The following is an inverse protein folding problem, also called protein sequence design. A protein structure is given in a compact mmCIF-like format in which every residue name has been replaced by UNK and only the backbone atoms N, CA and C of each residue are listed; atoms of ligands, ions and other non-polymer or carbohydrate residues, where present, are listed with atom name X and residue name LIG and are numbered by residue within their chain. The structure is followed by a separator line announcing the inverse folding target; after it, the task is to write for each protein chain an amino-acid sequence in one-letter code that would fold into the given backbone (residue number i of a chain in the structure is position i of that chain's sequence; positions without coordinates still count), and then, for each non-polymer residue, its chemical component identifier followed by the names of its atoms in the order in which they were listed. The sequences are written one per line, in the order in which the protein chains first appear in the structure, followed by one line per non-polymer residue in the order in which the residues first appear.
data_IF_185838129978
#
_entry.id   IF_185838129978
#
_cell.length_a   1.000
_cell.length_b   1.000
_cell.length_c   1.000
_cell.angle_alpha   90.00
_cell.angle_beta   90.00
_cell.angle_gamma   90.00
#
_symmetry.space_group_name_H-M   'P 1'
#
loop_
_entity.id
_entity.type
_entity.pdbx_description
1 polymer ?
#
# COMPACT_ATOMS: atom_id res chain seq x y z
N UNK A 1 -5.65 -16.51 -4.08
CA UNK A 1 -5.32 -17.75 -3.28
C UNK A 1 -6.52 -18.84 -3.57
N UNK A 2 -6.86 -19.74 -3.44
CA UNK A 2 -7.89 -21.29 -3.04
C UNK A 2 -8.46 -20.35 -2.05
N UNK A 3 -7.44 -20.52 -0.34
CA UNK A 3 -8.69 -20.45 0.45
C UNK A 3 -9.02 -18.60 0.44
N UNK A 4 -8.65 -17.88 0.05
CA UNK A 4 -9.51 -16.59 0.04
C UNK A 4 -10.55 -16.64 -0.71
N UNK A 5 -11.29 -17.44 -1.97
CA UNK A 5 -12.51 -17.81 -2.28
C UNK A 5 -12.86 -18.80 -1.78
N UNK A 6 -12.64 -19.37 -0.62
CA UNK A 6 -13.29 -20.50 0.48
C UNK A 6 -14.17 -19.63 1.00
N UNK A 7 -13.46 -18.15 1.49
CA UNK A 7 -13.52 -17.40 2.82
C UNK A 7 -14.55 -16.63 2.50
N UNK A 8 -14.33 -16.22 1.13
CA UNK A 8 -15.46 -15.22 0.46
C UNK A 8 -16.62 -15.64 0.39
N UNK A 9 -16.92 -17.27 -0.61
CA UNK A 9 -18.13 -17.87 -0.08
C UNK A 9 -18.58 -17.88 1.26
N UNK A 10 -18.44 -18.43 2.16
CA UNK A 10 -17.99 -18.70 3.57
C UNK A 10 -18.98 -17.52 3.87
N UNK A 11 -18.36 -16.33 3.58
CA UNK A 11 -18.84 -14.83 4.22
C UNK A 11 -20.36 -14.62 3.95
N UNK A 12 -20.30 -14.54 2.71
CA UNK A 12 -21.33 -14.26 1.43
C UNK A 12 -22.40 -15.09 2.06
N UNK A 13 -22.32 -16.52 2.25
CA UNK A 13 -23.83 -16.98 3.01
C UNK A 13 -23.77 -16.99 4.08
N UNK A 14 -22.91 -16.54 5.27
CA UNK A 14 -23.58 -16.21 6.39
C UNK A 14 -24.26 -14.50 6.13
N UNK A 15 -23.53 -13.86 5.65
CA UNK A 15 -24.26 -12.06 5.55
C UNK A 15 -25.65 -12.63 4.72
N UNK A 16 -25.51 -13.43 3.70
CA UNK A 16 -27.17 -12.92 2.55
C UNK A 16 -28.04 -13.80 3.55
N UNK A 17 -27.47 -15.45 4.53
CA UNK A 17 -28.39 -16.16 5.20
C UNK A 17 -29.11 -15.76 6.08
N UNK A 18 -27.82 -15.46 7.25
CA UNK A 18 -28.03 -15.24 8.63
C UNK A 18 -28.29 -14.20 9.18
N UNK A 19 -27.14 -12.94 8.48
CA UNK A 19 -26.85 -11.57 9.55
C UNK A 19 -28.04 -10.67 8.37
N UNK A 20 -28.12 -10.89 7.24
CA UNK A 20 -28.78 -9.95 6.13
C UNK A 20 -29.64 -10.23 5.22
N UNK A 21 -30.82 -11.34 5.78
CA UNK A 21 -31.58 -11.93 5.04
C UNK A 21 -32.53 -10.98 4.23
N UNK A 22 -32.90 -9.58 4.33
CA UNK A 22 -33.52 -8.81 3.35
C UNK A 22 -32.61 -8.27 2.86
N UNK A 23 -31.13 -8.19 2.76
CA UNK A 23 -30.46 -7.39 2.02
C UNK A 23 -29.84 -8.11 0.52
N UNK A 24 -29.89 -7.46 -1.14
CA UNK A 24 -28.78 -8.59 -1.64
C UNK A 24 -27.79 -8.13 -1.46
N UNK A 25 -26.74 -9.21 -0.80
CA UNK A 25 -25.24 -9.45 -1.26
C UNK A 25 -25.07 -10.15 -2.56
N UNK A 26 -23.97 -10.11 -2.60
CA UNK A 26 -23.12 -10.11 -3.90
C UNK A 26 -22.36 -10.46 -3.62
N UNK A 27 -21.30 -11.39 -4.52
CA UNK A 27 -19.80 -12.06 -4.21
C UNK A 27 -19.06 -12.05 -5.70
N UNK A 28 -17.59 -11.72 -5.06
CA UNK A 28 -16.92 -11.31 -6.09
C UNK A 28 -15.26 -11.71 -6.02
N UNK A 29 -14.65 -12.75 -6.96
CA UNK A 29 -13.43 -12.94 -6.49
C UNK A 29 -12.96 -13.56 -7.55
N UNK A 30 -11.26 -13.96 -7.26
CA UNK A 30 -10.46 -13.62 -8.47
C UNK A 30 -10.49 -14.86 -9.91
N UNK A 31 -11.15 -15.75 -9.51
CA UNK A 31 -11.87 -16.87 -10.22
C UNK A 31 -12.95 -16.77 -11.23
N UNK A 32 -13.93 -15.81 -10.37
CA UNK A 32 -15.15 -15.62 -12.14
C UNK A 32 -14.57 -14.88 -13.10
N UNK A 33 -15.26 -15.27 -13.79
CA UNK A 33 -14.85 -14.77 -15.32
C UNK A 33 -15.16 -12.98 -15.55
N UNK A 34 -14.53 -12.25 -16.63
CA UNK A 34 -14.46 -11.22 -16.44
C UNK A 34 -15.69 -10.57 -16.98
N UNK A 35 -16.67 -11.30 -17.54
CA UNK A 35 -17.93 -10.34 -18.04
C UNK A 35 -18.65 -11.10 -16.48
N UNK A 36 -18.58 -11.57 -15.81
CA UNK A 36 -19.49 -12.07 -14.45
C UNK A 36 -18.94 -10.87 -13.22
N UNK A 37 -17.46 -10.56 -13.25
CA UNK A 37 -17.31 -9.32 -12.37
C UNK A 37 -17.89 -8.50 -12.85
N UNK A 38 -17.77 -7.91 -14.13
CA UNK A 38 -18.65 -6.91 -14.86
C UNK A 38 -19.58 -5.86 -14.32
N UNK A 39 -20.46 -7.55 -14.26
CA UNK A 39 -21.88 -7.81 -14.23
C UNK A 39 -22.27 -7.28 -12.58
N UNK A 40 -21.55 -7.47 -11.87
CA UNK A 40 -21.25 -7.58 -10.51
C UNK A 40 -21.58 -6.70 -10.32
N UNK A 41 -20.55 -6.21 -10.13
CA UNK A 41 -19.69 -4.51 -10.07
C UNK A 41 -20.59 -3.24 -10.78
N UNK A 42 -21.35 -3.59 -12.42
CA UNK A 42 -22.27 -2.47 -12.21
C UNK A 42 -23.57 -2.67 -11.65
N UNK A 43 -23.94 -3.89 -11.34
CA UNK A 43 -24.81 -3.69 -10.54
C UNK A 43 -25.20 -3.23 -9.13
N UNK A 44 -23.58 -3.45 -8.82
CA UNK A 44 -23.55 -2.34 -7.62
C UNK A 44 -23.46 -0.96 -7.32
N UNK A 45 -22.50 -0.84 -8.39
CA UNK A 45 -22.28 0.48 -8.49
C UNK A 45 -23.48 1.54 -9.34
N UNK A 46 -24.53 0.92 -10.11
CA UNK A 46 -25.67 1.16 -10.19
C UNK A 46 -27.20 1.46 -9.42
N UNK A 47 -27.22 1.24 -8.41
CA UNK A 47 -28.19 1.28 -7.40
C UNK A 47 -29.22 1.52 -8.15
N UNK A 48 -30.16 1.23 -9.15
CA UNK A 48 -31.54 1.03 -9.53
C UNK A 48 -32.39 0.10 -8.91
N UNK A 49 -33.62 0.96 -8.22
CA UNK A 49 -34.55 0.31 -7.82
C UNK A 49 -35.13 -1.46 -7.89
N UNK A 50 -34.82 -2.23 -9.43
CA UNK A 50 -34.56 -3.69 -9.51
C UNK A 50 -33.79 -4.56 -9.39
N UNK A 51 -32.38 -3.73 -9.48
CA UNK A 51 -31.47 -4.54 -9.76
C UNK A 51 -30.14 -3.80 -8.58
N UNK A 52 -30.67 -3.78 -7.80
CA UNK A 52 -29.35 -3.19 -6.18
C UNK A 52 -28.78 -4.56 -5.72
N UNK A 53 -27.56 -3.85 -5.61
CA UNK A 53 -26.98 -5.33 -4.55
C UNK A 53 -26.51 -4.02 -3.60
N UNK A 54 -26.57 -4.42 -2.30
CA UNK A 54 -26.51 -3.47 -1.25
C UNK A 54 -25.70 -3.87 -0.56
N UNK A 55 -24.61 -5.41 -0.34
CA UNK A 55 -23.36 -5.59 0.19
C UNK A 55 -22.68 -6.14 -0.83
N UNK A 56 -21.25 -6.08 -1.11
CA UNK A 56 -20.82 -6.71 -1.92
C UNK A 56 -19.39 -7.45 -0.96
N UNK A 57 -19.42 -8.82 -1.04
CA UNK A 57 -18.44 -9.74 -0.45
C UNK A 57 -17.31 -9.92 -1.64
N UNK A 58 -16.08 -9.48 -0.96
CA UNK A 58 -15.27 -9.67 -1.72
C UNK A 58 -13.78 -10.42 -1.60
N UNK A 59 -12.91 -10.62 -2.51
CA UNK A 59 -11.20 -10.93 -2.24
C UNK A 59 -10.88 -9.74 -2.57
N UNK A 60 -9.57 -9.43 -2.66
CA UNK A 60 -8.66 -8.01 -2.81
C UNK A 60 -9.06 -7.96 -4.17
N UNK A 61 -9.67 -8.49 -5.18
CA UNK A 61 -9.73 -8.29 -6.97
C UNK A 61 -10.31 -6.73 -6.93
N UNK A 62 -11.51 -6.48 -5.69
CA UNK A 62 -12.03 -4.78 -5.70
C UNK A 62 -11.00 -3.79 -5.77
N UNK A 63 -9.63 -3.64 -5.82
CA UNK A 63 -8.35 -2.91 -6.34
C UNK A 63 -8.44 -2.57 -7.26
N UNK A 64 -9.13 -3.03 -8.17
CA UNK A 64 -8.92 -2.42 -9.66
C UNK A 64 -10.48 -2.02 -9.96
N UNK A 65 -10.32 -1.10 -10.94
CA UNK A 65 -11.04 -0.30 -12.02
C UNK A 65 -12.04 0.14 -11.72
N UNK A 66 -13.12 0.33 -10.78
CA UNK A 66 -14.49 0.44 -10.73
C UNK A 66 -14.41 1.53 -9.74
N UNK A 67 -15.05 2.76 -9.88
CA UNK A 67 -15.70 3.73 -9.45
C UNK A 67 -17.04 3.72 -8.29
N UNK A 68 -17.09 3.58 -7.45
CA UNK A 68 -18.20 3.04 -6.76
C UNK A 68 -18.91 4.12 -5.86
N UNK A 69 -19.32 5.62 -6.51
CA UNK A 69 -19.69 6.77 -5.41
C UNK A 69 -20.75 6.51 -4.29
N UNK A 70 -21.29 4.85 -4.92
CA UNK A 70 -22.66 4.83 -3.75
C UNK A 70 -22.17 4.07 -2.24
N UNK A 71 -20.58 3.54 -2.87
CA UNK A 71 -20.56 2.76 -1.50
C UNK A 71 -19.83 3.67 -0.59
N UNK A 72 -20.64 3.84 0.80
CA UNK A 72 -19.55 4.75 1.80
C UNK A 72 -19.13 3.55 3.14
N UNK A 73 -19.25 2.54 2.91
CA UNK A 73 -18.72 1.84 4.22
C UNK A 73 -17.86 0.94 3.30
N UNK A 74 -16.74 0.59 3.82
CA UNK A 74 -15.69 -0.73 3.52
C UNK A 74 -15.18 -1.04 4.94
N UNK A 75 -15.46 -2.78 4.64
CA UNK A 75 -14.86 -3.05 5.78
C UNK A 75 -13.92 -4.55 4.93
N UNK A 76 -13.18 -3.97 6.20
CA UNK A 76 -11.56 -4.68 5.49
C UNK A 76 -11.13 -6.12 6.72
N UNK A 77 -11.52 -7.40 6.82
CA UNK A 77 -10.97 -8.31 7.68
C UNK A 77 -9.28 -9.02 6.87
N UNK A 78 -8.76 -9.11 8.58
CA UNK A 78 -7.43 -9.09 8.30
C UNK A 78 -6.25 -8.29 7.84
N UNK A 79 -6.60 -7.21 8.36
CA UNK A 79 -6.21 -6.12 7.71
C UNK A 79 -4.62 -6.33 7.76
N UNK A 80 -3.83 -6.59 8.83
CA UNK A 80 -2.35 -7.53 9.11
C UNK A 80 -2.14 -8.31 8.07
N UNK A 81 -2.94 -8.48 6.90
CA UNK A 81 -2.12 -9.67 5.88
C UNK A 81 -2.09 -9.00 4.76
N UNK A 82 -2.69 -7.81 4.41
CA UNK A 82 -2.38 -7.03 3.23
C UNK A 82 -1.35 -5.55 3.37
N UNK A 83 -0.54 -5.28 2.50
CA UNK A 83 0.60 -4.17 2.78
C UNK A 83 -0.30 -3.08 2.76
N UNK A 84 0.14 -1.86 3.65
CA UNK A 84 -0.28 -0.27 3.62
C UNK A 84 -0.37 0.25 2.57
N UNK A 85 -0.04 0.08 1.15
CA UNK A 85 -0.39 0.60 0.02
C UNK A 85 -1.97 0.21 -0.21
N UNK A 86 -1.82 -1.30 -0.39
CA UNK A 86 -3.16 -1.83 -0.57
C UNK A 86 -4.49 -1.75 0.16
N UNK A 87 -3.71 -1.32 1.59
CA UNK A 87 -5.22 -1.13 2.65
C UNK A 87 -5.02 0.65 2.01
N UNK A 88 -4.26 1.44 2.01
CA UNK A 88 -5.09 2.94 1.18
C UNK A 88 -5.53 2.41 -0.14
N UNK A 89 -5.50 1.62 -0.74
CA UNK A 89 -6.21 1.72 -2.19
C UNK A 89 -7.82 0.96 -1.84
N UNK A 90 -7.88 0.30 -0.79
CA UNK A 90 -9.05 -0.03 -0.73
C UNK A 90 -9.59 1.00 0.23
N UNK A 91 -9.34 1.83 1.02
CA UNK A 91 -9.73 3.07 1.66
C UNK A 91 -10.29 3.84 0.47
N UNK A 92 -9.41 4.38 -0.71
CA UNK A 92 -9.64 4.91 -1.64
C UNK A 92 -10.72 5.05 -2.41
N UNK A 93 -11.35 3.50 -2.09
CA UNK A 93 -13.03 3.24 -3.42
C UNK A 93 -13.93 3.69 -2.35
N UNK A 94 -14.28 3.45 -0.94
CA UNK A 94 -15.01 4.71 -0.68
C UNK A 94 -14.91 6.22 -0.82
N UNK A 95 -16.18 6.96 -0.10
CA UNK A 95 -15.64 8.48 -0.12
C UNK A 95 -15.78 9.21 -1.17
N UNK A 96 -16.27 8.67 -2.17
CA UNK A 96 -16.18 9.19 -3.51
C UNK A 96 -17.59 10.17 -3.86
N UNK A 97 -18.74 10.20 -2.66
CA UNK A 97 -19.82 10.59 -3.04
C UNK A 97 -20.26 11.45 -1.88
N UNK A 98 -21.06 12.38 -2.06
CA UNK A 98 -21.40 13.19 -1.09
C UNK A 98 -21.83 12.48 0.29
N UNK A 99 -21.79 11.44 0.60
CA UNK A 99 -22.12 10.91 1.89
C UNK A 99 -21.02 10.35 2.90
N UNK A 100 -20.99 10.84 3.89
CA UNK A 100 -19.62 10.54 4.98
C UNK A 100 -19.14 9.32 4.68
N UNK A 101 -18.29 8.46 4.51
CA UNK A 101 -18.51 7.43 4.43
C UNK A 101 -16.94 7.38 5.95
N UNK A 102 -17.18 5.23 5.80
CA UNK A 102 -16.34 4.50 7.16
C UNK A 102 -15.56 4.08 6.56
N UNK A 103 -14.29 3.32 6.82
CA UNK A 103 -13.63 2.60 6.77
C UNK A 103 -13.11 1.55 7.89
N UNK A 104 -13.47 0.63 7.97
CA UNK A 104 -13.16 -0.67 9.05
C UNK A 104 -12.28 -1.30 8.97
N UNK A 105 -10.93 -1.40 9.88
CA UNK A 105 -10.50 -2.36 9.83
C UNK A 105 -9.81 -3.57 10.67
N UNK A 106 -10.59 -4.65 10.66
CA UNK A 106 -10.51 -5.79 11.05
C UNK A 106 -9.34 -6.83 11.24
N UNK A 107 -8.48 -7.06 12.66
CA UNK A 107 -7.22 -7.42 12.79
C UNK A 107 -7.32 -8.45 13.82
N UNK A 108 -6.80 -9.66 13.75
CA UNK A 108 -6.44 -10.91 14.94
C UNK A 108 -5.39 -10.38 15.34
N UNK A 109 -4.30 -9.74 15.10
CA UNK A 109 -3.09 -9.46 15.70
C UNK A 109 -2.91 -8.19 16.20
N UNK A 110 -2.58 -8.71 17.84
CA UNK A 110 -2.38 -8.03 18.98
C UNK A 110 -0.69 -7.49 18.74
N UNK A 111 0.18 -7.71 17.81
CA UNK A 111 1.35 -6.96 17.84
C UNK A 111 1.41 -5.63 18.18
N UNK A 112 2.69 -5.60 18.23
CA UNK A 112 2.94 -3.98 18.50
C UNK A 112 3.06 -3.03 17.13
N UNK A 113 4.08 -3.99 16.13
CA UNK A 113 4.23 -3.62 15.11
C UNK A 113 2.80 -3.38 13.65
N UNK A 114 1.70 -4.57 13.80
CA UNK A 114 0.50 -4.39 13.37
C UNK A 114 -0.22 -2.67 13.55
N UNK A 115 0.17 -2.47 14.77
CA UNK A 115 -0.95 -1.33 15.87
C UNK A 115 -0.08 -0.45 14.99
N UNK A 116 0.83 -0.29 15.06
CA UNK A 116 1.99 0.93 14.58
C UNK A 116 1.51 1.15 12.93
N UNK A 117 1.88 -0.13 12.13
CA UNK A 117 1.13 -0.20 10.63
C UNK A 117 0.07 0.61 10.74
N UNK A 118 -1.07 -0.32 11.25
CA UNK A 118 -2.86 0.14 11.20
C UNK A 118 -2.91 1.67 11.03
N UNK A 119 -2.43 1.59 12.59
CA UNK A 119 -2.10 3.62 12.89
C UNK A 119 -1.77 4.75 12.16
N UNK A 120 -0.62 3.81 11.07
CA UNK A 120 -0.07 4.79 10.00
C UNK A 120 -1.22 5.30 8.96
N UNK A 121 -1.78 4.22 8.45
CA UNK A 121 -2.74 4.30 7.46
C UNK A 121 -3.94 5.31 8.42
N UNK A 122 -4.25 5.27 9.41
CA UNK A 122 -5.15 6.22 9.69
C UNK A 122 -4.61 7.85 9.52
N UNK A 123 -3.66 8.08 10.28
CA UNK A 123 -2.69 9.15 10.16
C UNK A 123 -2.15 9.92 8.62
N UNK A 124 -2.12 8.89 7.57
CA UNK A 124 -1.43 9.37 6.11
C UNK A 124 -2.33 10.13 5.40
N UNK A 125 -1.90 11.46 5.46
CA UNK A 125 -2.85 12.64 4.42
C UNK A 125 -2.74 11.68 2.94
N UNK A 126 -1.83 10.89 2.66
CA UNK A 126 -1.57 11.03 1.19
C UNK A 126 -0.68 9.76 0.99
N UNK A 127 -0.74 9.12 0.30
CA UNK A 127 -0.03 7.71 -0.50
C UNK A 127 1.50 8.14 0.11
N UNK A 128 2.06 9.09 -0.43
CA UNK A 128 3.94 9.25 -0.38
C UNK A 128 4.19 9.34 1.17
N UNK A 129 3.40 9.89 2.57
CA UNK A 129 3.44 9.45 3.84
C UNK A 129 3.59 8.42 3.70
N UNK A 130 2.42 7.93 3.40
CA UNK A 130 2.39 6.16 3.77
C UNK A 130 3.02 5.41 3.88
N UNK A 131 3.90 5.58 2.69
CA UNK A 131 5.14 5.13 1.68
C UNK A 131 6.34 5.11 2.82
N UNK A 132 6.35 6.29 2.87
CA UNK A 132 7.95 6.74 3.96
C UNK A 132 7.20 6.30 5.14
N UNK A 133 6.38 6.53 6.11
CA UNK A 133 5.82 5.64 7.35
C UNK A 133 5.87 3.57 6.83
N UNK A 134 5.65 3.58 6.25
CA UNK A 134 5.70 1.73 5.84
C UNK A 134 6.90 1.11 5.53
N UNK A 135 7.99 2.55 5.10
CA UNK A 135 9.76 2.42 4.97
C UNK A 135 10.35 2.03 6.37
N UNK A 136 9.55 3.57 7.21
CA UNK A 136 10.12 3.60 8.39
C UNK A 136 9.62 2.64 9.19
N UNK A 137 8.88 2.04 9.18
CA UNK A 137 8.40 0.10 10.48
C UNK A 137 8.91 -1.02 9.96
N UNK A 138 8.84 -1.22 8.58
CA UNK A 138 9.39 -2.38 8.30
C UNK A 138 10.96 -2.18 8.34
N UNK A 139 11.79 -1.02 7.80
CA UNK A 139 13.14 -0.96 7.78
C UNK A 139 13.55 -1.30 6.69
N UNK A 140 14.46 -1.09 6.07
CA UNK A 140 15.09 -0.85 4.57
C UNK A 140 15.74 -2.53 4.48
N UNK A 141 15.82 -3.48 5.33
CA UNK A 141 16.29 -4.74 5.30
C UNK A 141 15.30 -5.80 5.03
N UNK A 142 13.88 -5.51 4.83
CA UNK A 142 12.45 -6.05 4.25
C UNK A 142 12.34 -6.01 2.75
N UNK A 143 12.59 -4.76 2.24
CA UNK A 143 12.15 -4.23 1.19
C UNK A 143 13.54 -4.95 -0.19
N UNK A 144 14.72 -4.73 0.85
CA UNK A 144 16.07 -5.30 -0.20
C UNK A 144 16.00 -6.94 -0.39
N UNK A 145 15.40 -7.95 0.65
CA UNK A 145 15.42 -9.16 0.88
C UNK A 145 16.91 -9.32 1.27
N UNK A 146 16.46 -10.59 2.15
CA UNK A 146 17.92 -11.21 2.09
C UNK A 146 19.10 -11.90 1.96
N UNK A 147 18.76 -11.53 0.26
CA UNK A 147 19.61 -12.29 -1.13
C UNK A 147 20.26 -11.08 -1.69
N UNK A 148 20.59 -9.67 -1.65
CA UNK A 148 21.17 -8.62 -2.02
C UNK A 148 22.30 -7.94 -0.95
N UNK A 149 23.13 -9.20 -0.48
CA UNK A 149 24.36 -8.61 -0.21
C UNK A 149 24.93 -8.09 -0.79
N UNK A 150 25.07 -6.50 -1.03
CA UNK A 150 25.81 -5.50 -1.26
C UNK A 150 25.73 -4.25 -2.09
N UNK A 151 24.49 -3.64 -1.35
CA UNK A 151 24.27 -2.45 -0.84
C UNK A 151 25.04 -1.72 0.00
N UNK A 152 26.17 -0.75 -0.03
CA UNK A 152 26.86 -0.25 1.01
C UNK A 152 26.41 0.45 2.03
N UNK A 153 26.54 0.26 3.55
CA UNK A 153 26.31 0.68 4.49
C UNK A 153 25.98 2.31 4.17
N UNK A 154 26.46 2.82 3.49
CA UNK A 154 26.00 4.56 2.69
C UNK A 154 24.72 4.27 2.63
N UNK A 155 24.30 3.68 1.56
CA UNK A 155 22.68 3.69 0.76
C UNK A 155 21.63 3.50 1.73
N UNK A 156 21.91 2.37 3.15
CA UNK A 156 20.92 1.98 3.68
C UNK A 156 20.84 3.40 4.52
N UNK A 157 21.70 3.94 5.24
CA UNK A 157 21.69 5.30 6.11
C UNK A 157 21.20 6.23 5.28
N UNK A 158 21.14 6.39 4.15
CA UNK A 158 20.66 6.95 3.24
C UNK A 158 19.45 7.48 2.96
N UNK A 159 18.42 5.52 2.52
CA UNK A 159 17.01 5.64 2.68
C UNK A 159 16.80 5.65 3.98
N UNK A 160 17.23 5.18 4.96
CA UNK A 160 16.65 5.84 6.32
C UNK A 160 16.70 7.08 6.69
N UNK A 161 17.60 8.30 6.28
CA UNK A 161 17.00 9.62 6.24
C UNK A 161 17.41 10.38 4.83
N UNK A 162 16.46 10.86 4.62
CA UNK A 162 15.82 11.72 3.53
C UNK A 162 16.29 13.08 3.63
N UNK A 163 16.26 13.31 4.67
CA UNK A 163 16.94 15.01 4.63
C UNK A 163 18.44 14.93 4.56
N UNK A 164 19.14 13.94 4.86
CA UNK A 164 20.69 13.45 5.15
C UNK A 164 20.73 13.66 3.53
N UNK A 165 20.12 13.03 2.49
CA UNK A 165 20.17 12.63 1.36
C UNK A 165 20.42 13.93 0.76
N UNK A 166 19.24 15.06 0.77
CA UNK A 166 19.45 16.16 0.20
C UNK A 166 20.03 17.04 0.70
N UNK A 167 20.82 17.39 2.14
CA UNK A 167 21.83 18.06 2.61
C UNK A 167 23.23 17.55 2.31
N UNK A 168 23.82 16.62 1.89
CA UNK A 168 24.55 15.64 1.05
C UNK A 168 24.49 16.12 -0.24
N UNK A 169 23.50 15.88 -0.90
CA UNK A 169 23.19 16.38 -2.29
C UNK A 169 23.60 17.83 -2.59
N UNK A 170 23.02 18.56 -1.88
CA UNK A 170 23.01 19.99 -1.87
C UNK A 170 24.68 20.76 -1.79
N UNK A 171 25.32 19.69 -0.43
CA UNK A 171 26.73 19.96 -0.22
C UNK A 171 27.41 19.58 -1.15
N UNK A 172 27.22 18.54 -2.10
CA UNK A 172 28.05 17.66 -3.49
C UNK A 172 27.91 19.08 -4.63
N UNK A 173 26.49 19.43 -4.77
CA UNK A 173 26.56 20.10 -5.90
C UNK A 173 27.40 21.79 -5.79
N UNK A 174 27.72 22.48 -4.15
CA UNK A 174 27.98 23.25 -4.02
C UNK A 174 29.66 23.22 -4.27
N UNK A 175 30.30 22.04 -3.33
CA UNK A 175 31.44 21.73 -3.97
C UNK A 175 32.16 21.60 -5.47
N UNK A 176 31.28 21.11 -5.84
CA UNK A 176 31.46 20.74 -7.33
C UNK A 176 31.76 21.81 -8.07
N UNK A 177 30.97 22.64 -8.01
CA UNK A 177 31.11 24.45 -8.48
C UNK A 177 32.23 24.77 -7.69
N UNK A 178 32.22 24.80 -6.77
CA UNK A 178 33.87 25.54 -6.55
C UNK A 178 35.24 24.97 -6.82
N UNK A 179 35.12 23.79 -6.64
CA UNK A 179 36.59 22.88 -7.01
C UNK A 179 35.92 21.33 -8.08
N UNK A 180 35.81 21.77 -8.79
CA UNK A 180 35.25 20.57 -10.26
C UNK A 180 36.46 19.34 -9.87
N UNK A 181 37.29 19.69 -9.93
CA UNK A 181 38.22 18.33 -9.63
C UNK A 181 39.11 18.06 -8.44
N UNK A 182 38.57 18.47 -7.35
CA UNK A 182 39.18 18.50 -6.18
C UNK A 182 40.21 18.53 -5.65
N UNK A 183 40.88 19.48 -6.49
CA UNK A 183 42.11 20.42 -6.54
C UNK A 183 42.61 20.44 -4.67
N UNK A 184 41.69 21.14 -4.14
CA UNK A 184 41.93 21.73 -2.90
C UNK A 184 40.80 20.80 -1.75
N UNK A 185 40.64 19.83 -2.11
CA UNK A 185 40.04 18.68 -1.22
C UNK A 185 40.74 17.06 -1.20
N UNK A 186 41.98 17.44 -1.06
CA UNK A 186 42.85 15.58 -1.48
C UNK A 186 42.02 14.33 -0.65
N UNK A 187 41.65 14.51 0.53
CA UNK A 187 41.14 13.61 1.52
C UNK A 187 39.89 13.30 0.48
N UNK A 188 39.24 13.91 0.07
CA UNK A 188 37.45 13.17 -0.85
C UNK A 188 38.63 12.94 -1.82
N UNK A 189 39.27 13.59 -2.46
CA UNK A 189 39.62 12.83 -3.79
C UNK A 189 40.01 11.84 -3.51
N UNK A 190 40.82 11.53 -2.71
CA UNK A 190 41.54 10.04 -2.40
C UNK A 190 39.91 8.73 -2.47
N UNK A 191 38.92 9.26 -1.21
CA UNK A 191 37.78 8.51 -1.02
C UNK A 191 37.43 8.31 -1.98
N UNK A 192 36.97 9.32 -3.04
CA UNK A 192 35.94 9.15 -4.40
C UNK A 192 36.79 8.34 -5.38
N UNK A 193 38.11 8.47 -5.23
CA UNK A 193 38.82 6.91 -5.93
C UNK A 193 38.68 6.24 -5.61
N UNK A 194 38.88 5.90 -4.55
CA UNK A 194 38.49 4.17 -3.39
C UNK A 194 37.33 3.60 -3.94
N UNK A 195 36.40 4.79 -3.56
CA UNK A 195 34.81 4.33 -3.17
C UNK A 195 34.44 3.79 -5.30
N UNK A 196 34.90 4.30 -6.40
CA UNK A 196 34.79 4.28 -7.82
C UNK A 196 35.40 3.03 -7.77
N UNK A 197 36.58 2.32 -6.72
CA UNK A 197 37.13 1.47 -7.42
C UNK A 197 36.74 -0.14 -6.90
N UNK A 198 35.59 0.16 -5.80
CA UNK A 198 34.72 -0.83 -5.21
C UNK A 198 33.63 -0.74 -5.50
N UNK A 199 32.92 0.46 -6.37
CA UNK A 199 32.07 -0.09 -6.92
C UNK A 199 31.78 0.41 -8.62
N UNK A 200 31.29 -0.80 -9.13
CA UNK A 200 31.42 -1.12 -10.83
C UNK A 200 29.77 -0.36 -10.47
N UNK A 201 29.99 1.07 -11.04
CA UNK A 201 28.81 1.65 -11.71
C UNK A 201 28.79 1.12 -13.25
N UNK A 202 28.16 0.00 -13.20
CA UNK A 202 27.38 -0.03 -14.90
C UNK A 202 26.16 0.85 -15.42
#
# INVERSE_FOLDING_TARGET
MPWETKAVKEEYEKLSKKVFPDLKVGMLHGKMKAKEKEKIMSTFAKATADKKIDILVSTSVVEVGVDIPNATIMMIEGAEKFGLAQLYQFRGRVGRGEHQSFCFLFTDSFSKTTRERLESLLQAKNGFELAEKDLAIRGPGEILGESQTGLPDLAMKAIQNPDLVKVSRQAAEELLEEDPNFENQPVLKNRLDLFQKEVHLE
#
